data_IF_405913557989
#
_entry.id   IF_405913557989
#
_cell.length_a   1.000
_cell.length_b   1.000
_cell.length_c   1.000
_cell.angle_alpha   90.00
_cell.angle_beta   90.00
_cell.angle_gamma   90.00
#
_symmetry.space_group_name_H-M   'P 1'
#
loop_
_entity.id
_entity.type
_entity.pdbx_description
1 polymer ?
#
# COMPACT_ATOMS: atom_id res chain seq x y z
N UNK A 1 -8.09 -5.89 -0.20
CA UNK A 1 -8.24 -7.50 0.55
C UNK A 1 -6.32 -7.61 0.83
N UNK A 2 -6.61 -8.22 1.91
CA UNK A 2 -5.15 -8.89 3.14
C UNK A 2 -5.74 -9.85 3.62
N UNK A 3 -5.14 -11.16 3.74
CA UNK A 3 -5.74 -12.58 4.53
C UNK A 3 -4.20 -12.38 5.39
N UNK A 4 -4.87 -13.20 6.64
CA UNK A 4 -3.72 -13.85 7.52
C UNK A 4 -3.72 -15.03 6.94
N UNK A 5 -2.15 -15.45 6.76
CA UNK A 5 -2.33 -16.70 6.71
C UNK A 5 -1.34 -18.46 7.92
N UNK A 6 -1.47 -17.43 9.08
CA UNK A 6 -1.32 -17.61 10.16
C UNK A 6 -2.27 -18.34 11.10
N UNK A 7 -3.29 -17.41 10.49
CA UNK A 7 -4.70 -17.60 11.63
C UNK A 7 -5.06 -19.32 11.37
N UNK A 8 -5.18 -20.17 12.53
CA UNK A 8 -5.31 -21.47 12.26
C UNK A 8 -6.73 -21.31 11.72
N UNK A 9 -7.12 -22.89 11.15
CA UNK A 9 -8.19 -22.86 10.11
C UNK A 9 -9.66 -23.16 11.34
N UNK A 10 -9.26 -24.00 12.38
CA UNK A 10 -10.26 -23.59 13.45
C UNK A 10 -10.70 -22.30 13.78
N UNK A 11 -10.69 -21.02 13.43
CA UNK A 11 -11.38 -19.81 13.64
C UNK A 11 -12.11 -19.84 12.52
N UNK A 12 -12.79 -20.95 11.38
CA UNK A 12 -13.34 -20.28 9.93
C UNK A 12 -14.47 -21.46 10.00
N UNK A 13 -16.18 -20.83 10.47
CA UNK A 13 -16.77 -21.98 10.96
C UNK A 13 -17.44 -22.14 9.10
N UNK A 14 -17.61 -21.60 8.23
CA UNK A 14 -17.84 -21.80 6.76
C UNK A 14 -16.70 -22.53 6.33
N UNK A 15 -17.31 -23.50 5.94
CA UNK A 15 -16.20 -24.75 5.19
C UNK A 15 -16.76 -25.54 3.53
N UNK A 16 -16.16 -25.74 3.31
CA UNK A 16 -16.64 -25.88 1.76
C UNK A 16 -16.35 -27.38 1.10
N UNK A 17 -16.84 -28.39 0.73
CA UNK A 17 -16.67 -29.28 0.15
C UNK A 17 -16.15 -29.47 -0.61
N UNK A 18 -14.47 -29.68 -0.86
CA UNK A 18 -13.60 -30.40 -2.46
C UNK A 18 -14.20 -31.21 -3.46
N UNK A 19 -14.04 -31.20 -4.45
CA UNK A 19 -14.89 -32.08 -5.40
C UNK A 19 -14.45 -33.33 -5.47
N UNK A 20 -12.58 -32.76 -5.84
CA UNK A 20 -11.71 -33.82 -5.97
C UNK A 20 -11.95 -35.28 -4.57
N UNK A 21 -11.75 -34.59 -3.57
CA UNK A 21 -11.62 -35.69 -2.13
C UNK A 21 -12.19 -35.62 -1.56
N UNK A 22 -13.49 -35.18 -1.54
CA UNK A 22 -14.49 -35.27 -0.86
C UNK A 22 -14.47 -34.28 0.74
N UNK A 23 -13.43 -34.11 0.74
CA UNK A 23 -12.84 -32.86 2.18
C UNK A 23 -13.34 -31.66 2.83
N UNK A 24 -13.80 -31.60 3.89
CA UNK A 24 -13.87 -30.02 4.33
C UNK A 24 -12.86 -28.83 4.50
N UNK A 25 -12.97 -28.01 3.37
CA UNK A 25 -11.78 -26.99 3.74
C UNK A 25 -12.72 -25.94 4.24
N UNK A 26 -11.86 -25.11 5.17
CA UNK A 26 -12.32 -23.93 5.85
C UNK A 26 -12.17 -22.79 4.72
N UNK A 27 -13.45 -22.12 4.36
CA UNK A 27 -13.24 -21.19 3.66
C UNK A 27 -12.63 -19.57 4.70
N UNK A 28 -11.51 -19.16 4.20
CA UNK A 28 -10.92 -18.35 4.97
C UNK A 28 -11.28 -16.47 4.53
N UNK A 29 -11.72 -15.77 5.52
CA UNK A 29 -12.31 -14.30 4.65
C UNK A 29 -11.08 -13.54 4.87
N UNK A 30 -11.20 -12.49 4.38
CA UNK A 30 -9.77 -11.06 4.60
C UNK A 30 -9.96 -10.79 6.08
N UNK A 31 -8.63 -10.67 6.77
CA UNK A 31 -8.17 -10.31 7.55
C UNK A 31 -8.54 -8.78 7.84
N UNK A 32 -8.08 -8.12 6.53
CA UNK A 32 -8.00 -6.24 6.18
C UNK A 32 -8.85 -6.02 4.68
N UNK A 33 -9.55 -5.40 5.00
CA UNK A 33 -10.41 -4.98 3.60
C UNK A 33 -10.53 -3.43 3.11
N UNK A 34 -10.09 -2.60 2.02
CA UNK A 34 -10.46 -1.24 2.28
C UNK A 34 -11.53 -0.73 1.17
N UNK A 35 -12.61 -1.79 0.98
CA UNK A 35 -13.44 -1.89 -0.14
C UNK A 35 -15.08 -0.83 0.05
N UNK A 36 -14.65 -0.83 1.73
CA UNK A 36 -15.55 0.33 2.04
C UNK A 36 -14.91 2.01 2.50
N UNK A 37 -13.16 1.76 2.32
CA UNK A 37 -12.86 2.88 2.06
C UNK A 37 -12.84 3.55 0.74
N UNK A 38 -14.06 4.78 0.48
CA UNK A 38 -13.48 5.28 -0.49
C UNK A 38 -12.46 6.46 -0.46
N UNK A 39 -11.91 6.63 -1.18
CA UNK A 39 -10.56 7.19 -0.79
C UNK A 39 -10.78 9.06 -1.79
N UNK A 40 -12.03 9.47 -1.06
CA UNK A 40 -12.39 11.02 -1.29
C UNK A 40 -11.25 11.89 -0.52
N UNK A 41 -10.95 12.16 -1.40
CA UNK A 41 -10.88 13.66 -1.06
C UNK A 41 -11.54 14.78 -1.58
N UNK A 42 -11.78 15.57 -1.09
CA UNK A 42 -12.81 16.40 -1.26
C UNK A 42 -12.70 17.46 -2.21
N UNK A 43 -11.56 17.29 -2.92
CA UNK A 43 -11.13 18.00 -4.21
C UNK A 43 -10.88 17.50 -5.33
N UNK A 44 -11.54 16.13 -5.61
CA UNK A 44 -11.22 15.14 -6.64
C UNK A 44 -12.72 15.11 -6.73
N UNK A 45 -13.58 15.34 -6.85
CA UNK A 45 -15.15 15.47 -6.96
C UNK A 45 -15.77 14.02 -8.57
N UNK A 46 -15.02 13.21 -8.43
CA UNK A 46 -15.12 12.05 -9.35
C UNK A 46 -14.58 11.29 -8.44
N UNK A 47 -15.87 10.36 -7.79
CA UNK A 47 -15.59 9.02 -7.78
C UNK A 47 -15.32 7.92 -8.29
N UNK A 48 -13.49 8.09 -8.97
CA UNK A 48 -13.18 6.89 -9.75
C UNK A 48 -12.13 6.24 -8.62
N UNK A 49 -13.02 4.94 -8.36
CA UNK A 49 -12.11 4.09 -7.77
C UNK A 49 -11.30 3.75 -8.70
N UNK A 50 -10.00 4.16 -8.45
CA UNK A 50 -8.54 3.12 -9.72
C UNK A 50 -8.22 2.16 -9.58
N UNK A 51 -7.93 1.37 -10.66
CA UNK A 51 -7.55 0.00 -10.17
C UNK A 51 -6.09 0.27 -9.45
N UNK A 52 -5.65 -0.95 -8.47
CA UNK A 52 -4.09 -1.33 -8.08
C UNK A 52 -3.76 -1.45 -9.42
N UNK A 53 -2.64 -1.60 -9.44
CA UNK A 53 -1.77 -1.97 -10.47
C UNK A 53 -0.28 -2.45 -9.96
N UNK A 54 0.00 -2.16 -9.24
CA UNK A 54 1.25 -2.95 -8.19
C UNK A 54 1.05 -2.57 -6.77
N UNK A 55 2.02 -3.41 -6.11
CA UNK A 55 1.94 -3.53 -4.70
C UNK A 55 3.00 -3.98 -4.57
N UNK A 56 4.24 -3.63 -3.46
CA UNK A 56 5.26 -3.67 -3.13
C UNK A 56 5.84 -3.68 -1.82
N UNK A 57 6.48 -4.41 -1.41
CA UNK A 57 6.90 -4.75 0.00
C UNK A 57 8.40 -3.46 0.09
N UNK A 58 8.27 -2.50 0.96
CA UNK A 58 9.61 -2.40 1.59
C UNK A 58 10.15 -2.52 3.24
N UNK A 59 11.21 -3.13 2.65
CA UNK A 59 11.82 -3.22 3.65
C UNK A 59 12.24 -2.18 4.66
N UNK A 60 11.89 -2.65 5.92
CA UNK A 60 12.45 -1.76 6.81
C UNK A 60 13.94 -1.78 6.95
N UNK A 61 15.01 -0.48 7.09
CA UNK A 61 16.77 -1.31 7.24
C UNK A 61 16.78 -1.57 8.70
N UNK A 62 15.36 -1.58 9.76
CA UNK A 62 15.47 -1.64 10.91
C UNK A 62 15.40 -2.88 11.43
N UNK A 63 15.81 -3.00 12.23
CA UNK A 63 15.85 -5.08 13.22
C UNK A 63 14.37 -5.17 13.59
N UNK A 64 13.51 -4.19 13.39
CA UNK A 64 12.52 -4.60 14.37
C UNK A 64 10.86 -5.84 13.19
N UNK A 65 11.01 -7.07 13.97
CA UNK A 65 10.48 -7.87 13.34
C UNK A 65 8.70 -7.91 13.34
N UNK A 66 8.62 -6.79 13.90
CA UNK A 66 7.42 -6.61 14.39
C UNK A 66 6.61 -5.41 13.50
N UNK A 67 7.39 -4.68 12.38
CA UNK A 67 6.51 -4.02 11.51
C UNK A 67 7.28 -3.84 9.79
N UNK A 68 6.10 -4.17 8.98
CA UNK A 68 6.91 -3.87 7.42
C UNK A 68 5.83 -2.98 6.66
N UNK A 69 6.70 -2.01 5.76
CA UNK A 69 6.05 -0.98 4.94
C UNK A 69 5.36 -2.09 3.56
N UNK A 70 4.27 -1.67 3.31
CA UNK A 70 3.56 -1.77 1.58
C UNK A 70 3.51 -0.67 1.10
N UNK A 71 3.77 -0.91 -0.34
CA UNK A 71 2.95 0.32 -0.83
C UNK A 71 2.39 -0.01 -2.31
N UNK A 72 1.59 0.38 -2.28
CA UNK A 72 0.17 0.43 -3.58
C UNK A 72 0.39 1.35 -4.00
N UNK A 73 0.12 1.24 -5.33
CA UNK A 73 0.14 2.18 -6.81
C UNK A 73 -1.47 1.82 -7.39
N UNK A 74 -2.26 2.99 -7.86
CA UNK A 74 -3.33 2.72 -8.88
C UNK A 74 -2.95 3.25 -9.68
N UNK A 75 -3.84 2.89 -11.06
CA UNK A 75 -4.09 3.28 -12.24
C UNK A 75 -3.88 4.92 -12.54
N UNK A 76 -3.81 6.28 -11.54
CA UNK A 76 -4.18 7.38 -11.53
C UNK A 76 -2.50 7.84 -10.77
N UNK A 77 -1.77 7.15 -10.48
CA UNK A 77 -0.45 7.03 -10.14
C UNK A 77 -0.76 7.52 -8.60
N UNK A 78 -1.48 7.36 -7.43
CA UNK A 78 -1.91 7.22 -6.72
C UNK A 78 -0.83 6.30 -5.81
N UNK A 79 0.17 7.16 -4.87
CA UNK A 79 0.54 5.65 -4.03
C UNK A 79 0.29 5.88 -2.60
N UNK A 80 -0.04 4.64 -2.78
CA UNK A 80 -0.45 4.69 -1.16
C UNK A 80 0.06 3.72 -0.15
N UNK A 81 0.91 4.35 1.40
CA UNK A 81 1.64 3.41 1.98
C UNK A 81 0.89 2.65 3.12
N UNK A 82 1.10 1.90 3.34
CA UNK A 82 0.62 0.77 4.50
C UNK A 82 1.68 0.28 5.49
N UNK A 83 1.69 0.78 6.60
CA UNK A 83 2.03 0.06 7.87
C UNK A 83 1.67 -1.65 7.92
N UNK A 84 2.11 -2.58 7.83
CA UNK A 84 1.49 -4.18 8.59
C UNK A 84 2.13 -4.21 9.84
N UNK A 85 1.77 -4.32 10.68
CA UNK A 85 1.84 -4.40 12.00
C UNK A 85 1.59 -5.86 12.29
N UNK A 86 2.70 -6.81 13.06
CA UNK A 86 2.74 -8.34 13.85
C UNK A 86 2.40 -7.82 15.46
N UNK A 87 1.99 -8.92 15.86
CA UNK A 87 1.54 -9.12 17.08
C UNK A 87 3.22 -8.89 17.80
N UNK A 88 2.65 -8.26 18.77
CA UNK A 88 3.75 -7.52 19.59
C UNK A 88 3.92 -5.99 19.84
N UNK A 89 3.86 -5.17 18.79
CA UNK A 89 4.27 -3.81 18.70
C UNK A 89 2.93 -2.75 19.43
N UNK A 90 3.26 -2.34 20.50
CA UNK A 90 2.74 -1.52 21.27
C UNK A 90 2.86 0.20 20.70
N UNK A 91 3.67 0.30 19.71
CA UNK A 91 4.03 1.61 19.52
C UNK A 91 3.06 2.36 18.59
N UNK A 92 2.09 1.98 18.21
CA UNK A 92 1.26 3.27 17.39
C UNK A 92 0.09 3.38 17.77
N UNK A 93 0.13 4.73 17.67
CA UNK A 93 -1.30 5.40 18.18
C UNK A 93 -2.09 5.83 16.93
N UNK A 94 -2.52 5.06 15.76
CA UNK A 94 -3.79 5.97 15.14
C UNK A 94 -4.31 4.86 14.02
N UNK A 95 -5.78 5.10 14.06
CA UNK A 95 -6.59 4.81 13.19
C UNK A 95 -6.05 4.15 11.88
N UNK A 96 -6.38 2.67 11.29
CA UNK A 96 -7.43 1.09 11.78
C UNK A 96 -6.46 0.43 12.18
N UNK A 97 -6.92 -0.64 12.65
CA UNK A 97 -6.05 -1.84 13.31
C UNK A 97 -6.45 -3.10 13.17
N UNK A 98 -6.90 -3.55 11.75
CA UNK A 98 -7.77 -4.80 11.89
C UNK A 98 -8.87 -5.05 11.49
N UNK A 99 -10.02 -5.08 10.34
CA UNK A 99 -11.76 -5.00 9.70
C UNK A 99 -12.24 -5.77 10.12
N UNK A 100 -11.68 -7.55 10.15
CA UNK A 100 -12.27 -8.58 10.89
C UNK A 100 -11.82 -8.43 12.12
N UNK A 101 -13.04 -8.84 13.01
CA UNK A 101 -13.04 -9.10 14.87
C UNK A 101 -12.26 -10.06 14.84
N UNK A 102 -11.25 -10.32 16.00
CA UNK A 102 -10.42 -11.62 16.27
C UNK A 102 -8.98 -12.13 14.87
N UNK A 103 -8.87 -11.31 13.75
CA UNK A 103 -8.14 -11.15 13.02
C UNK A 103 -6.41 -10.61 13.43
N UNK A 104 -5.24 -11.62 13.27
CA UNK A 104 -4.22 -11.24 13.85
C UNK A 104 -3.37 -9.96 12.93
N UNK A 105 -3.46 -9.92 11.63
CA UNK A 105 -3.24 -9.07 11.10
C UNK A 105 -3.77 -7.98 10.86
N UNK A 106 -2.83 -6.65 11.71
CA UNK A 106 -3.38 -5.46 11.57
C UNK A 106 -2.63 -4.24 10.76
N UNK A 107 -2.78 -3.62 9.65
CA UNK A 107 -2.51 -3.05 9.28
C UNK A 107 -3.15 -1.56 8.80
N UNK A 108 -2.35 -0.33 9.30
CA UNK A 108 -2.59 0.73 9.43
C UNK A 108 -2.10 1.55 7.76
N UNK A 109 -2.69 2.57 7.30
CA UNK A 109 -2.64 3.65 6.11
C UNK A 109 -2.36 4.79 6.30
N UNK A 110 -0.62 4.71 6.41
CA UNK A 110 0.46 5.54 6.94
C UNK A 110 0.51 6.90 6.15
N UNK A 111 0.16 6.66 4.73
CA UNK A 111 0.35 8.32 4.00
C UNK A 111 -0.08 7.76 2.45
N UNK A 112 -0.82 8.73 1.71
CA UNK A 112 -0.77 8.58 0.08
C UNK A 112 -0.27 9.82 -0.28
N UNK A 113 0.20 9.47 -1.04
CA UNK A 113 1.27 10.23 -1.68
C UNK A 113 0.55 10.43 -3.38
N UNK A 114 0.20 11.96 -4.02
CA UNK A 114 -0.59 12.31 -5.17
C UNK A 114 0.56 12.62 -5.95
N UNK A 115 0.82 12.16 -7.14
CA UNK A 115 1.47 12.88 -8.23
C UNK A 115 0.82 14.44 -8.79
N UNK A 116 1.66 15.48 -8.49
CA UNK A 116 1.03 16.86 -8.30
C UNK A 116 1.33 16.98 -9.71
N UNK A 117 0.47 16.96 -10.57
CA UNK A 117 0.76 18.04 -11.59
C UNK A 117 0.77 17.19 -13.12
N UNK A 118 1.36 15.74 -13.30
CA UNK A 118 1.77 15.38 -14.48
C UNK A 118 0.84 14.02 -14.68
N UNK A 119 -0.24 14.00 -14.35
CA UNK A 119 -1.30 12.85 -14.51
C UNK A 119 -2.45 13.36 -15.24
N UNK A 120 -2.92 14.34 -14.51
CA UNK A 120 -4.12 15.18 -15.53
C UNK A 120 -3.88 16.16 -16.37
N UNK A 121 -2.80 16.85 -16.55
CA UNK A 121 -2.49 18.07 -17.80
C UNK A 121 -1.92 17.54 -18.81
N UNK A 122 -3.04 16.42 -19.69
CA UNK A 122 -2.69 16.20 -20.61
C UNK A 122 -3.89 17.06 -21.62
N UNK A 123 -4.72 18.19 -21.19
CA UNK A 123 -6.01 18.84 -21.55
C UNK A 123 -5.98 18.50 -23.04
N UNK A 124 -5.17 18.36 -24.02
CA UNK A 124 -4.99 17.93 -25.22
C UNK A 124 -4.55 16.90 -25.43
N UNK A 125 -4.79 15.93 -25.15
CA UNK A 125 -4.36 14.25 -25.66
C UNK A 125 -6.08 13.57 -25.48
N UNK A 126 -6.43 13.13 -26.42
CA UNK A 126 -7.30 11.86 -26.25
C UNK A 126 -7.56 10.85 -25.22
N UNK A 127 -6.20 10.30 -24.93
CA UNK A 127 -5.83 9.33 -24.13
C UNK A 127 -5.47 9.77 -22.52
N UNK A 128 -6.18 9.52 -21.84
CA UNK A 128 -5.67 9.73 -20.04
C UNK A 128 -4.32 8.65 -20.03
N UNK A 129 -3.59 9.68 -19.16
CA UNK A 129 -2.12 8.61 -18.96
C UNK A 129 -2.51 8.06 -18.23
N UNK A 130 -2.28 6.64 -18.18
CA UNK A 130 -2.66 5.51 -16.81
C UNK A 130 -1.51 4.78 -16.41
N UNK A 131 -0.62 4.71 -15.50
CA UNK A 131 0.13 3.94 -14.78
C UNK A 131 -0.01 2.75 -14.67
N UNK A 132 0.60 1.62 -15.78
CA UNK A 132 0.12 0.33 -15.88
C UNK A 132 1.37 -0.29 -14.81
N UNK A 133 2.23 -0.57 -14.34
CA UNK A 133 2.80 -0.98 -13.41
C UNK A 133 4.43 0.18 -12.54
N UNK A 134 4.82 -0.74 -11.55
CA UNK A 134 5.78 0.37 -10.46
C UNK A 134 6.82 -0.78 -10.13
N UNK A 135 8.23 -0.13 -10.29
CA UNK A 135 9.20 -1.37 -9.57
C UNK A 135 9.78 -0.30 -8.60
N UNK A 136 10.21 -1.25 -7.29
CA UNK A 136 11.13 -0.21 -6.38
C UNK A 136 12.67 -0.41 -6.79
N UNK A 137 13.49 0.69 -6.81
CA UNK A 137 14.54 0.72 -6.75
C UNK A 137 15.61 0.04 -5.73
N UNK A 138 16.52 -1.05 -5.98
CA UNK A 138 16.85 -2.45 -5.14
C UNK A 138 17.67 -1.20 -4.12
N UNK A 139 18.57 0.20 -4.91
CA UNK A 139 19.31 0.45 -4.12
C UNK A 139 19.00 1.56 -3.51
N UNK A 140 17.52 2.04 -3.73
CA UNK A 140 17.29 3.22 -3.18
C UNK A 140 15.46 2.58 -2.48
N UNK A 141 15.39 2.02 -1.46
CA UNK A 141 14.13 1.76 -1.67
C UNK A 141 13.12 2.61 -0.81
N UNK A 142 13.36 4.06 -0.77
CA UNK A 142 12.25 5.19 -1.08
C UNK A 142 12.00 5.72 -2.06
N UNK A 143 12.65 5.25 -3.44
CA UNK A 143 12.56 5.03 -4.49
C UNK A 143 11.86 3.88 -5.61
N UNK A 144 10.54 4.63 -6.36
CA UNK A 144 10.30 3.78 -7.00
C UNK A 144 10.31 4.86 -8.49
N UNK A 145 9.94 3.25 -9.34
CA UNK A 145 9.28 3.94 -10.99
C UNK A 145 8.30 3.38 -11.08
N UNK A 146 7.28 4.48 -11.96
CA UNK A 146 5.99 4.26 -12.49
C UNK A 146 6.30 3.60 -13.94
N UNK A 147 5.69 3.05 -14.42
CA UNK A 147 5.66 2.86 -16.37
C UNK A 147 4.12 3.20 -16.53
N UNK A 148 3.96 3.82 -17.79
CA UNK A 148 2.61 4.86 -18.40
C UNK A 148 2.33 3.79 -19.68
N UNK A 149 1.00 4.11 -19.98
CA UNK A 149 0.37 3.21 -20.81
C UNK A 149 1.36 4.36 -21.90
N UNK A 150 1.88 5.54 -21.87
CA UNK A 150 2.45 6.28 -22.91
C UNK A 150 4.04 6.00 -23.10
N UNK A 151 4.87 5.04 -22.97
CA UNK A 151 5.91 4.77 -22.74
C UNK A 151 6.91 6.08 -22.28
N UNK A 152 6.77 6.19 -20.65
CA UNK A 152 7.56 6.72 -20.02
C UNK A 152 7.41 6.47 -19.26
N UNK A 153 8.46 6.97 -18.27
CA UNK A 153 8.84 6.22 -16.65
C UNK A 153 9.13 7.35 -15.75
N UNK A 154 7.92 7.48 -14.57
CA UNK A 154 8.20 8.58 -14.06
C UNK A 154 8.79 7.42 -12.38
N UNK A 155 9.89 8.91 -12.20
CA UNK A 155 10.79 8.82 -10.48
C UNK A 155 9.53 9.29 -9.96
N UNK A 156 10.11 8.68 -8.98
CA UNK A 156 8.99 8.53 -7.39
C UNK A 156 10.33 8.54 -6.28
N UNK A 157 10.10 9.00 -5.05
CA UNK A 157 11.08 9.32 -3.84
C UNK A 157 10.05 9.53 -2.55
N UNK A 158 9.84 8.78 -1.81
CA UNK A 158 9.10 8.59 -0.62
C UNK A 158 9.61 9.80 0.08
N UNK A 159 10.66 10.21 0.35
CA UNK A 159 11.64 11.78 1.04
C UNK A 159 10.79 13.38 0.59
N UNK A 160 10.58 13.24 -0.84
CA UNK A 160 9.52 14.49 -1.25
C UNK A 160 7.90 14.35 -0.70
N UNK A 161 7.46 13.39 -0.23
CA UNK A 161 6.13 13.36 0.17
C UNK A 161 6.42 13.55 1.42
N UNK A 162 6.96 12.86 2.14
CA UNK A 162 6.72 13.08 3.79
C UNK A 162 7.59 14.49 4.18
N UNK A 163 6.49 15.57 4.13
CA UNK A 163 7.02 16.66 5.13
C UNK A 163 6.99 15.74 6.81
N UNK A 164 8.28 15.46 7.34
CA UNK A 164 8.86 14.87 8.51
C UNK A 164 8.56 15.73 9.40
N UNK A 165 7.09 15.94 10.20
CA UNK A 165 6.94 16.02 11.78
C UNK A 165 7.96 14.95 12.71
N UNK A 166 9.04 15.45 12.59
CA UNK A 166 10.03 15.13 13.34
C UNK A 166 11.45 15.73 13.48
N UNK A 167 12.18 16.16 14.59
CA UNK A 167 13.71 16.66 14.33
C UNK A 167 14.50 16.40 13.10
N UNK A 168 14.70 17.62 12.67
CA UNK A 168 15.57 17.07 11.23
C UNK A 168 17.05 17.15 11.65
N UNK A 169 17.81 16.14 11.94
CA UNK A 169 19.14 16.00 11.57
C UNK A 169 19.68 16.67 9.72
N UNK A 170 20.05 17.99 9.44
CA UNK A 170 21.03 17.74 8.44
C UNK A 170 21.95 17.50 8.68
N UNK A 171 22.74 16.20 7.67
CA UNK A 171 23.78 16.25 7.33
C UNK A 171 24.18 17.31 6.64
N UNK A 172 25.61 18.03 6.62
CA UNK A 172 26.23 18.88 5.79
C UNK A 172 27.63 17.85 5.39
N UNK A 173 26.97 17.58 4.06
CA UNK A 173 28.69 17.28 3.65
C UNK A 173 29.29 18.44 3.25
N UNK A 174 30.10 19.07 4.37
CA UNK A 174 31.75 19.67 4.41
C UNK A 174 32.42 18.15 4.07
N UNK A 175 32.87 17.96 2.84
CA UNK A 175 34.17 17.86 2.60
C UNK A 175 35.55 18.37 2.57
N UNK A 176 36.30 18.14 3.56
CA UNK A 176 37.85 18.04 3.73
C UNK A 176 38.29 17.04 3.35
#
# INVERSE_FOLDING_TARGET
MAYDLREPNSLFTTKLQWREDGKMYPLRTAAYDTSFKAVISKALEEDHQFAIVAISNVSSDIDSSETYQLVSVNEAGIVIIWAVINEGSTRIIDHDLGLRPGAQLKMTQTSIIRSDGFVYSNLNSSRKMVVNCMIMVPMNPAQFLLGTNRGTIISFVLSKAAKLIGPKIYRNNFGY
#
